data_IF_986083908435
#
_entry.id   IF_986083908435
#
_cell.length_a   1.000
_cell.length_b   1.000
_cell.length_c   1.000
_cell.angle_alpha   90.00
_cell.angle_beta   90.00
_cell.angle_gamma   90.00
#
_symmetry.space_group_name_H-M   'P 1'
#
loop_
_entity.id
_entity.type
_entity.pdbx_description
1 polymer ?
#
# COMPACT_ATOMS: atom_id res chain seq x y z
N UNK A 1 -3.88 -26.91 -3.68
CA UNK A 1 -2.99 -26.24 -3.47
C UNK A 1 -3.55 -26.11 -1.36
N UNK A 2 -2.39 -26.82 -0.71
CA UNK A 2 -2.52 -26.58 0.88
C UNK A 2 -2.68 -25.60 1.23
N UNK A 3 -2.98 -24.69 2.21
CA UNK A 3 -2.85 -23.79 2.74
C UNK A 3 -2.62 -23.88 4.39
N UNK A 4 -1.62 -23.75 4.98
CA UNK A 4 -1.17 -24.31 6.38
C UNK A 4 -1.29 -23.60 7.28
N UNK A 5 -2.24 -23.18 8.68
CA UNK A 5 -2.11 -22.21 9.56
C UNK A 5 -1.44 -22.82 10.89
N UNK A 6 0.08 -21.97 11.02
CA UNK A 6 0.74 -22.56 11.95
C UNK A 6 0.66 -22.19 13.07
N UNK A 7 -0.01 -20.95 13.21
CA UNK A 7 -0.42 -20.01 14.51
C UNK A 7 0.63 -19.41 14.98
N UNK A 8 1.74 -19.39 14.30
CA UNK A 8 2.95 -18.12 14.63
C UNK A 8 2.78 -17.61 15.15
N UNK A 9 3.31 -16.53 16.15
CA UNK A 9 3.58 -15.38 16.73
C UNK A 9 3.31 -14.18 15.62
N UNK A 10 2.89 -13.21 16.34
CA UNK A 10 2.33 -12.08 15.12
C UNK A 10 3.83 -11.66 15.18
N UNK A 11 4.09 -10.35 14.25
CA UNK A 11 5.24 -9.90 14.18
C UNK A 11 5.52 -9.09 15.57
N UNK A 12 6.62 -8.71 15.74
CA UNK A 12 7.26 -8.43 16.78
C UNK A 12 7.12 -6.64 17.65
N UNK A 13 7.01 -5.71 15.61
CA UNK A 13 6.95 -4.59 15.86
C UNK A 13 5.63 -4.04 16.18
N UNK A 14 5.02 -3.13 17.35
CA UNK A 14 4.21 -2.32 16.89
C UNK A 14 3.71 -1.78 15.85
N UNK A 15 2.61 -1.74 15.23
CA UNK A 15 1.45 -0.81 14.43
C UNK A 15 2.49 0.88 14.75
N UNK A 16 2.73 0.95 15.54
CA UNK A 16 3.18 2.86 15.48
C UNK A 16 4.47 2.58 14.96
N UNK A 17 5.28 1.41 14.19
CA UNK A 17 6.59 1.53 13.45
C UNK A 17 6.50 2.28 12.15
N UNK A 18 4.53 1.76 11.65
CA UNK A 18 4.16 2.63 10.23
C UNK A 18 3.67 3.97 10.39
N UNK A 19 4.09 4.42 11.70
CA UNK A 19 3.71 6.08 11.42
C UNK A 19 4.97 6.53 10.70
N UNK A 20 5.79 6.73 10.81
CA UNK A 20 6.60 7.67 10.11
C UNK A 20 6.60 7.02 8.40
N UNK A 21 6.63 6.03 7.95
CA UNK A 21 6.50 6.24 6.57
C UNK A 21 5.01 6.14 6.23
N UNK A 22 3.93 6.35 6.87
CA UNK A 22 2.59 6.79 6.79
C UNK A 22 3.05 8.58 6.86
N UNK A 23 3.09 8.91 7.64
CA UNK A 23 3.33 10.58 7.49
C UNK A 23 4.55 11.15 5.97
N UNK A 24 5.15 10.26 5.92
CA UNK A 24 6.05 10.50 4.63
C UNK A 24 4.92 10.21 3.38
N UNK A 25 4.32 9.43 3.39
CA UNK A 25 3.44 9.00 2.17
C UNK A 25 2.21 9.95 1.75
N UNK A 26 1.56 10.59 3.17
CA UNK A 26 0.50 11.12 3.40
C UNK A 26 1.15 13.02 3.24
N UNK A 27 1.12 13.77 1.96
CA UNK A 27 1.64 14.67 1.77
C UNK A 27 0.46 15.49 2.51
N UNK A 28 0.78 16.52 3.31
CA UNK A 28 0.07 17.36 3.55
C UNK A 28 -1.18 16.99 4.69
N UNK A 29 -0.56 15.79 5.41
CA UNK A 29 -1.02 15.23 6.59
C UNK A 29 -0.46 15.64 7.81
N UNK A 30 -0.98 16.32 9.07
CA UNK A 30 -0.21 16.30 10.18
C UNK A 30 -0.41 14.97 10.73
N UNK A 31 0.39 13.77 11.04
CA UNK A 31 0.49 13.07 12.45
C UNK A 31 0.29 13.59 13.30
N UNK A 32 -0.51 13.10 14.52
CA UNK A 32 -0.34 13.04 16.03
C UNK A 32 -0.42 12.04 16.89
N UNK A 33 0.60 11.41 17.31
CA UNK A 33 0.79 10.42 17.70
C UNK A 33 0.33 11.03 19.33
N UNK A 34 -0.57 9.94 20.02
CA UNK A 34 -1.59 10.37 21.06
C UNK A 34 -1.23 8.88 22.43
N UNK A 35 -0.40 9.07 22.93
CA UNK A 35 0.13 8.15 23.86
C UNK A 35 1.14 8.53 24.72
N UNK A 36 1.46 7.26 25.94
CA UNK A 36 2.62 7.83 26.75
C UNK A 36 4.16 7.91 26.25
N UNK A 37 4.51 8.53 27.15
CA UNK A 37 6.37 8.50 26.56
C UNK A 37 7.03 7.12 25.46
N UNK A 38 6.85 6.20 26.70
CA UNK A 38 6.90 5.09 26.10
C UNK A 38 7.15 4.96 23.92
N UNK A 39 5.87 5.08 23.83
CA UNK A 39 5.26 5.02 22.64
C UNK A 39 5.32 5.66 21.87
N UNK A 40 5.57 7.15 22.13
CA UNK A 40 6.57 8.22 21.34
C UNK A 40 7.62 7.84 21.02
N UNK A 41 8.87 7.49 21.87
CA UNK A 41 9.93 6.71 21.70
C UNK A 41 10.09 5.72 20.73
N UNK A 42 8.96 5.11 20.84
CA UNK A 42 9.11 3.72 19.24
C UNK A 42 9.28 4.56 18.17
N UNK A 43 7.93 5.56 18.13
CA UNK A 43 7.74 6.23 16.96
C UNK A 43 9.25 6.89 16.41
N UNK A 44 9.89 7.66 17.81
CA UNK A 44 11.13 8.40 17.38
C UNK A 44 12.24 7.72 17.11
N UNK A 45 12.48 6.37 17.75
CA UNK A 45 13.54 5.52 17.62
C UNK A 45 13.85 4.80 16.05
N UNK A 46 12.86 4.84 15.24
CA UNK A 46 12.85 4.17 14.29
C UNK A 46 12.91 4.98 13.14
N UNK A 47 14.16 5.55 12.70
CA UNK A 47 14.37 6.15 10.84
C UNK A 47 13.03 5.70 10.22
N UNK A 48 12.75 6.80 10.09
CA UNK A 48 12.02 6.37 8.25
C UNK A 48 13.04 6.01 7.30
N UNK A 49 12.51 4.43 6.99
CA UNK A 49 13.36 3.98 5.78
C UNK A 49 13.89 4.92 4.89
N UNK A 50 15.36 4.84 4.04
CA UNK A 50 15.84 6.14 3.49
C UNK A 50 14.39 5.45 2.24
N UNK A 51 14.06 6.44 1.70
CA UNK A 51 13.13 6.12 0.81
C UNK A 51 14.25 6.51 -0.85
N UNK A 52 14.46 5.36 -1.78
CA UNK A 52 15.56 5.73 -2.71
C UNK A 52 15.05 6.69 -3.70
N UNK A 53 14.04 7.24 -3.47
CA UNK A 53 13.25 8.27 -4.60
C UNK A 53 13.40 9.81 -3.29
N UNK A 54 13.75 9.78 -2.55
CA UNK A 54 13.85 11.45 -1.84
C UNK A 54 15.25 11.21 -1.17
N UNK A 55 16.06 11.69 -1.67
CA UNK A 55 17.33 12.30 -0.85
C UNK A 55 17.29 12.83 0.23
N UNK A 56 17.71 11.99 1.38
CA UNK A 56 17.97 12.64 2.56
C UNK A 56 17.03 13.32 3.04
N UNK A 57 15.25 13.13 3.07
CA UNK A 57 14.14 14.08 4.01
C UNK A 57 14.92 14.31 4.75
N UNK A 58 14.51 15.70 5.52
CA UNK A 58 14.95 15.76 7.27
C UNK A 58 13.77 14.88 7.74
N UNK A 59 13.71 14.68 8.91
CA UNK A 59 13.11 14.12 9.56
C UNK A 59 11.67 14.45 9.46
N UNK A 60 10.58 13.51 9.43
CA UNK A 60 9.10 14.03 8.74
C UNK A 60 8.56 15.56 9.53
N UNK A 61 9.05 16.94 9.47
CA UNK A 61 8.40 17.47 10.10
C UNK A 61 7.05 17.59 10.24
N UNK A 62 6.36 16.43 10.23
CA UNK A 62 4.79 16.05 10.15
C UNK A 62 4.08 14.81 11.27
N UNK A 63 5.44 14.55 12.01
CA UNK A 63 4.97 14.33 13.33
C UNK A 63 5.04 14.69 14.29
N UNK A 64 3.89 14.91 15.12
CA UNK A 64 3.71 16.01 16.34
C UNK A 64 3.58 14.36 17.37
N UNK A 65 3.57 14.98 18.53
CA UNK A 65 3.38 14.14 20.04
C UNK A 65 2.73 14.65 21.11
N UNK A 66 1.85 14.42 21.02
CA UNK A 66 0.72 14.40 22.84
C UNK A 66 1.36 13.06 23.14
N UNK A 67 1.92 13.88 24.47
CA UNK A 67 2.18 12.82 25.41
C UNK A 67 0.94 12.72 26.78
N UNK A 68 0.67 11.68 26.62
CA UNK A 68 0.03 11.87 27.97
C UNK A 68 0.39 11.22 29.24
N UNK A 69 -0.28 12.09 30.73
CA UNK A 69 0.74 11.68 31.78
C UNK A 69 -0.07 10.91 32.75
N UNK A 70 0.19 10.16 33.36
CA UNK A 70 -0.88 9.10 33.72
C UNK A 70 -1.62 9.75 35.58
N UNK A 71 -0.66 10.68 35.68
CA UNK A 71 -0.74 11.15 36.74
C UNK A 71 -1.82 12.44 36.89
N UNK A 72 -2.23 13.39 35.28
CA UNK A 72 -3.01 13.62 35.05
C UNK A 72 -4.24 13.18 35.37
N UNK A 73 -5.29 13.99 35.75
CA UNK A 73 -6.96 13.35 35.97
C UNK A 73 -7.48 14.10 34.63
N UNK A 74 -7.40 15.18 34.18
CA UNK A 74 -8.35 15.29 32.57
C UNK A 74 -7.10 15.52 31.37
N UNK A 75 -7.30 14.29 30.93
CA UNK A 75 -6.48 14.51 29.36
C UNK A 75 -7.37 14.84 28.20
N UNK A 76 -8.59 14.69 28.50
CA UNK A 76 -9.59 14.86 27.72
C UNK A 76 -10.01 16.28 27.08
N UNK A 77 -10.14 16.43 25.84
CA UNK A 77 -10.00 17.74 25.17
C UNK A 77 -8.58 18.46 24.92
N UNK A 78 -7.44 17.97 26.06
CA UNK A 78 -5.73 18.55 25.62
C UNK A 78 -5.29 18.08 24.93
N UNK A 79 -5.80 16.99 24.50
CA UNK A 79 -5.07 15.81 22.77
C UNK A 79 -5.62 17.26 21.62
N UNK A 80 -6.57 17.44 21.53
CA UNK A 80 -7.21 18.72 20.81
C UNK A 80 -6.49 19.99 20.41
N UNK A 81 -6.19 20.35 21.66
CA UNK A 81 -5.41 21.56 21.79
C UNK A 81 -4.23 21.36 21.32
N UNK A 82 -3.76 20.60 21.99
CA UNK A 82 -2.03 20.37 21.25
C UNK A 82 -1.98 19.92 20.16
N UNK A 83 -3.04 18.81 19.79
CA UNK A 83 -3.12 18.91 18.22
C UNK A 83 -3.08 20.06 17.28
N UNK A 84 -4.02 20.94 17.71
CA UNK A 84 -3.99 22.42 17.08
C UNK A 84 -3.01 23.44 16.93
N UNK A 85 -2.53 23.42 17.96
CA UNK A 85 -1.06 24.21 18.38
C UNK A 85 -0.08 23.68 17.29
N UNK A 86 -0.51 21.89 17.20
CA UNK A 86 1.15 21.70 16.18
C UNK A 86 0.15 21.75 15.04
N UNK A 87 -0.49 22.01 14.15
CA UNK A 87 -1.24 21.92 13.09
C UNK A 87 -1.02 23.44 13.09
N UNK A 88 -1.00 24.76 13.48
CA UNK A 88 -0.72 26.23 13.48
C UNK A 88 0.51 26.33 13.04
N UNK A 89 1.74 25.47 13.81
CA UNK A 89 3.40 25.36 13.52
C UNK A 89 3.55 24.91 12.69
N UNK A 90 2.85 23.67 11.84
CA UNK A 90 2.88 23.34 10.65
C UNK A 90 2.42 23.63 9.61
N UNK A 91 3.05 24.47 8.53
CA UNK A 91 2.89 24.98 7.13
C UNK A 91 2.24 23.85 6.24
N UNK A 92 0.46 24.36 5.56
CA UNK A 92 0.58 23.31 4.49
C UNK A 92 -0.19 22.17 5.16
N UNK A 93 -0.55 22.26 6.48
CA UNK A 93 -1.51 21.30 6.70
C UNK A 93 -2.67 21.40 5.95
N UNK A 94 -3.30 20.24 5.59
CA UNK A 94 -4.71 19.80 4.52
C UNK A 94 -5.62 19.33 5.89
N UNK A 95 -4.64 18.09 6.22
CA UNK A 95 -5.57 16.74 6.93
C UNK A 95 -4.39 16.14 8.35
N UNK A 96 -5.62 16.33 9.45
CA UNK A 96 -4.72 15.70 10.72
C UNK A 96 -5.25 14.36 11.12
N UNK A 97 -4.42 13.63 11.35
CA UNK A 97 -4.55 11.80 11.26
C UNK A 97 -3.86 12.15 13.27
N UNK A 98 -4.63 11.76 13.73
CA UNK A 98 -4.83 11.35 15.48
C UNK A 98 -4.55 9.48 15.66
N UNK A 99 -3.22 9.19 15.96
CA UNK A 99 -2.56 8.10 16.20
C UNK A 99 -2.16 7.56 17.67
N UNK A 100 -3.91 6.92 17.85
CA UNK A 100 -3.91 6.71 19.48
C UNK A 100 -3.62 5.15 19.76
N UNK A 101 -2.24 5.38 20.47
CA UNK A 101 -1.76 4.15 20.65
C UNK A 101 -2.62 3.46 22.42
N UNK A 102 -2.27 2.49 22.60
CA UNK A 102 -2.95 1.40 23.81
C UNK A 102 -3.18 2.28 24.63
N UNK A 103 -2.05 3.11 25.36
CA UNK A 103 -2.39 4.09 26.64
C UNK A 103 -3.33 5.00 26.45
N UNK A 104 -3.45 5.33 25.40
CA UNK A 104 -4.75 6.56 25.00
C UNK A 104 -6.28 5.96 25.57
N UNK A 105 -6.32 5.08 25.14
CA UNK A 105 -7.48 4.28 25.74
C UNK A 105 -7.65 4.25 27.15
N UNK A 106 -6.55 3.45 27.50
CA UNK A 106 -6.66 3.31 28.88
C UNK A 106 -6.52 4.53 29.84
N UNK A 107 -5.96 5.48 29.50
CA UNK A 107 -6.07 6.57 30.19
C UNK A 107 -7.58 7.67 29.95
N UNK A 108 -8.60 6.69 29.06
CA UNK A 108 -9.54 7.34 29.26
C UNK A 108 -9.50 8.18 27.75
N UNK A 109 -8.78 8.44 27.01
CA UNK A 109 -8.97 9.44 25.82
C UNK A 109 -9.90 8.75 24.96
N UNK A 110 -11.08 9.68 24.12
CA UNK A 110 -12.06 9.49 23.06
C UNK A 110 -11.00 10.02 21.80
N UNK A 111 -10.15 9.29 21.02
CA UNK A 111 -9.38 9.87 20.20
C UNK A 111 -9.90 10.57 18.88
N UNK A 112 -11.61 9.81 18.91
CA UNK A 112 -12.50 10.44 17.80
C UNK A 112 -13.03 11.33 18.02
N UNK A 113 -13.32 11.73 19.81
CA UNK A 113 -13.97 12.90 19.93
C UNK A 113 -12.73 14.21 19.97
N UNK A 114 -12.06 13.89 20.66
CA UNK A 114 -10.77 14.64 19.88
C UNK A 114 -10.59 15.30 18.69
N UNK A 115 -10.57 14.30 17.59
CA UNK A 115 -10.71 14.59 16.35
C UNK A 115 -12.18 15.19 15.75
N UNK A 116 -12.99 14.85 16.09
CA UNK A 116 -13.97 16.04 16.15
C UNK A 116 -13.62 17.72 16.55
N UNK A 117 -13.37 17.43 17.50
CA UNK A 117 -12.63 19.02 18.23
C UNK A 117 -11.59 19.58 17.15
N UNK A 118 -10.86 18.87 16.78
CA UNK A 118 -9.95 19.23 15.90
C UNK A 118 -10.75 20.15 14.48
N UNK A 119 -11.17 19.13 14.07
CA UNK A 119 -12.33 19.09 13.10
C UNK A 119 -12.51 20.82 12.79
N UNK A 120 -13.64 20.68 14.12
CA UNK A 120 -14.21 22.11 14.71
C UNK A 120 -14.01 23.21 14.57
N UNK A 121 -12.21 23.37 15.43
CA UNK A 121 -11.47 24.26 15.20
C UNK A 121 -10.60 25.09 14.34
N UNK A 122 -10.29 23.97 13.42
CA UNK A 122 -9.41 24.24 12.15
C UNK A 122 -10.15 24.29 11.07
N UNK A 123 -11.14 24.00 11.12
CA UNK A 123 -12.33 24.00 9.91
C UNK A 123 -11.39 22.75 8.43
N UNK A 124 -10.70 22.21 9.04
CA UNK A 124 -9.58 20.50 8.57
C UNK A 124 -10.35 19.54 9.00
N UNK A 125 -10.35 18.85 7.63
CA UNK A 125 -10.51 16.96 8.28
C UNK A 125 -9.65 16.86 9.21
N UNK A 126 -10.18 16.06 10.28
CA UNK A 126 -9.33 15.42 11.39
C UNK A 126 -9.91 13.77 11.74
N UNK A 127 -9.20 12.99 11.29
CA UNK A 127 -9.68 11.54 11.51
C UNK A 127 -8.84 11.02 12.63
N UNK A 128 -9.10 9.83 13.74
CA UNK A 128 -8.27 9.17 14.70
C UNK A 128 -8.46 7.73 14.08
N UNK A 129 -7.50 7.28 14.65
CA UNK A 129 -7.20 6.23 14.30
C UNK A 129 -6.41 5.39 15.53
N UNK A 130 -6.64 4.34 15.99
CA UNK A 130 -6.32 3.32 17.09
C UNK A 130 -5.27 2.30 17.08
N UNK A 131 -3.84 2.85 16.94
CA UNK A 131 -3.38 2.23 16.23
C UNK A 131 -3.26 0.10 16.81
N UNK A 132 -3.61 -0.05 17.97
CA UNK A 132 -3.63 -1.08 18.85
C UNK A 132 -4.87 -1.51 18.83
N UNK A 133 -6.50 -1.41 18.57
CA UNK A 133 -7.36 -1.94 18.41
C UNK A 133 -7.69 -3.64 18.61
N UNK A 134 -6.46 -3.89 17.48
CA UNK A 134 -6.21 -6.05 17.80
C UNK A 134 -5.48 -6.49 18.07
N UNK A 135 -4.75 -5.98 19.37
CA UNK A 135 -3.70 -6.20 19.94
C UNK A 135 -4.14 -7.79 20.70
N UNK A 136 -5.49 -7.56 20.59
CA UNK A 136 -6.03 -8.90 21.48
C UNK A 136 -6.57 -10.19 20.39
N UNK A 137 -6.37 -9.58 19.11
CA UNK A 137 -6.17 -10.90 17.88
C UNK A 137 -5.17 -11.44 17.48
N UNK A 138 -4.77 -12.13 17.15
CA UNK A 138 -3.57 -13.28 16.76
C UNK A 138 -3.27 -12.88 15.40
N UNK A 139 -2.39 -12.31 15.17
CA UNK A 139 -1.99 -11.64 13.73
C UNK A 139 -2.03 -10.18 13.24
N UNK A 140 -2.04 -9.30 14.47
CA UNK A 140 -2.10 -8.04 14.04
C UNK A 140 -0.75 -7.67 13.38
N UNK A 141 -1.08 -6.72 12.63
CA UNK A 141 0.17 -6.06 11.75
C UNK A 141 0.66 -5.08 11.35
N UNK A 142 1.83 -4.68 11.64
CA UNK A 142 2.17 -3.16 11.60
C UNK A 142 1.48 -2.61 10.09
N UNK A 143 0.96 -3.13 8.86
CA UNK A 143 -0.20 -2.80 7.86
C UNK A 143 -1.14 -2.48 8.15
N UNK A 144 -1.65 -2.95 9.47
CA UNK A 144 -3.30 -3.03 10.10
C UNK A 144 -3.39 -1.56 10.17
N UNK A 145 -2.44 -0.42 10.55
CA UNK A 145 -2.45 0.72 10.79
C UNK A 145 -2.62 1.36 9.75
N UNK A 146 -2.30 0.98 8.28
CA UNK A 146 -2.18 1.78 7.00
C UNK A 146 -3.93 1.36 6.53
N UNK A 147 -4.00 0.34 6.76
CA UNK A 147 -5.52 0.09 6.29
C UNK A 147 -6.62 0.75 7.33
N UNK A 148 -6.52 0.96 8.64
CA UNK A 148 -7.26 2.30 9.05
C UNK A 148 -7.23 3.62 8.58
N UNK A 149 -6.21 3.90 8.56
CA UNK A 149 -5.53 5.20 7.96
C UNK A 149 -6.46 5.97 6.75
N UNK A 150 -6.41 4.34 5.63
CA UNK A 150 -6.92 4.71 4.26
C UNK A 150 -8.42 4.49 4.62
N UNK A 151 -8.81 3.51 5.05
CA UNK A 151 -10.27 3.48 5.79
C UNK A 151 -11.23 4.86 6.25
N UNK A 152 -10.24 5.56 7.41
CA UNK A 152 -10.62 6.82 7.53
C UNK A 152 -10.75 8.04 6.18
N UNK A 153 -9.65 7.84 5.76
CA UNK A 153 -9.66 8.43 4.13
C UNK A 153 -10.82 8.57 4.03
N UNK A 154 -10.77 6.99 3.03
CA UNK A 154 -12.24 6.48 2.66
C UNK A 154 -13.19 7.09 3.20
N UNK A 155 -13.55 6.92 4.32
CA UNK A 155 -14.73 7.59 4.77
C UNK A 155 -15.10 9.00 4.77
N UNK A 156 -13.94 9.85 4.84
CA UNK A 156 -13.62 11.34 4.52
C UNK A 156 -13.85 11.32 3.35
N UNK A 157 -14.32 10.83 2.16
CA UNK A 157 -14.02 11.47 0.60
C UNK A 157 -15.58 11.60 0.46
N UNK A 158 -15.30 12.92 -0.55
CA UNK A 158 -16.73 13.44 -0.85
C UNK A 158 -18.13 12.48 -1.20
N UNK A 159 -19.54 12.36 -0.73
CA UNK A 159 -20.22 11.60 -1.36
C UNK A 159 -20.51 11.46 -2.97
N UNK A 160 -19.99 10.85 -3.99
CA UNK A 160 -21.11 10.72 -5.18
C UNK A 160 -22.05 10.34 -4.81
N UNK A 161 -22.92 11.00 -5.86
CA UNK A 161 -24.48 10.83 -5.93
C UNK A 161 -24.63 10.59 -7.68
N UNK A 162 -25.69 9.62 -7.56
CA UNK A 162 -26.11 9.33 -9.02
C UNK A 162 -26.58 10.58 -9.97
N UNK A 163 -26.86 11.66 -9.57
CA UNK A 163 -27.46 12.67 -9.76
C UNK A 163 -26.38 13.54 -10.45
N UNK A 164 -24.99 13.55 -10.05
CA UNK A 164 -23.78 14.77 -10.31
C UNK A 164 -23.20 14.01 -11.14
N UNK A 165 -23.89 12.32 -12.62
CA UNK A 165 -23.46 12.08 -13.38
C UNK A 165 -24.40 12.77 -14.76
N UNK A 166 -25.53 13.16 -13.71
CA UNK A 166 -26.43 13.61 -14.90
C UNK A 166 -26.08 15.28 -15.02
N UNK A 167 -25.73 16.09 -14.60
CA UNK A 167 -25.88 16.94 -14.62
C UNK A 167 -24.01 17.53 -15.36
N UNK A 168 -22.92 16.55 -15.53
CA UNK A 168 -22.07 16.45 -16.78
C UNK A 168 -22.10 16.34 -18.16
N UNK A 169 -23.47 15.46 -18.15
CA UNK A 169 -23.69 15.13 -19.51
C UNK A 169 -24.80 16.25 -20.21
N UNK A 170 -24.85 16.94 -19.61
CA UNK A 170 -25.59 17.94 -20.19
C UNK A 170 -24.86 19.44 -21.10
N UNK A 171 -24.55 19.30 -22.59
CA UNK A 171 -23.92 20.66 -23.26
C UNK A 171 -24.25 21.79 -22.63
N UNK A 172 -22.90 22.56 -21.80
CA UNK A 172 -23.51 23.58 -21.78
C UNK A 172 -23.53 24.39 -22.90
N UNK A 173 -24.44 25.10 -23.37
CA UNK A 173 -25.64 26.15 -23.95
C UNK A 173 -24.25 27.18 -23.89
N UNK A 174 -23.00 27.07 -24.57
CA UNK A 174 -22.17 28.68 -25.18
C UNK A 174 -22.69 28.86 -26.49
N UNK A 175 -24.01 29.97 -26.28
CA UNK A 175 -23.92 30.67 -27.18
C UNK A 175 -22.81 31.80 -27.47
N UNK A 176 -22.31 31.72 -28.56
CA UNK A 176 -21.10 33.01 -28.93
C UNK A 176 -20.59 32.14 -30.05
N UNK A 177 -21.80 33.29 -30.75
CA UNK A 177 -21.23 33.37 -32.78
C UNK A 177 -19.68 33.91 -32.37
N UNK A 178 -18.49 33.42 -33.02
CA UNK A 178 -17.47 34.00 -33.41
C UNK A 178 -16.47 33.37 -33.03
N UNK A 179 -15.27 32.10 -33.84
CA UNK A 179 -14.10 31.28 -33.76
C UNK A 179 -14.15 29.86 -34.53
N UNK A 180 -14.35 30.19 -35.83
CA UNK A 180 -13.73 29.52 -36.28
C UNK A 180 -12.63 30.16 -37.23
N UNK A 181 -11.10 29.70 -37.08
CA UNK A 181 -10.02 29.48 -37.98
C UNK A 181 -8.92 29.16 -37.04
N UNK A 182 -8.39 27.98 -37.12
CA UNK A 182 -6.47 27.92 -37.11
C UNK A 182 -6.66 27.29 -35.69
N UNK A 183 -6.40 26.19 -35.79
CA UNK A 183 -6.28 25.07 -34.69
C UNK A 183 -5.87 23.76 -34.89
N UNK A 184 -4.86 22.77 -35.66
CA UNK A 184 -4.75 21.87 -35.91
C UNK A 184 -4.91 20.62 -34.56
N UNK A 185 -5.69 20.29 -34.63
CA UNK A 185 -5.72 18.56 -34.13
C UNK A 185 -5.01 18.24 -32.68
N UNK A 186 -5.52 18.40 -31.51
CA UNK A 186 -5.29 18.07 -30.40
C UNK A 186 -6.75 16.82 -30.42
N UNK A 187 -6.65 16.07 -30.64
CA UNK A 187 -8.01 14.84 -30.19
C UNK A 187 -7.70 15.21 -28.89
N UNK A 188 -9.18 15.97 -28.59
CA UNK A 188 -9.56 15.94 -27.06
C UNK A 188 -10.41 14.37 -27.04
N UNK A 189 -9.59 13.43 -26.08
CA UNK A 189 -9.71 11.82 -25.89
C UNK A 189 -11.73 12.30 -25.41
N UNK A 190 -12.75 11.59 -25.91
CA UNK A 190 -13.37 12.09 -25.41
C UNK A 190 -13.86 11.08 -24.18
N UNK A 191 -14.49 11.51 -23.07
CA UNK A 191 -13.93 11.50 -21.76
C UNK A 191 -15.12 10.03 -21.74
N UNK A 192 -14.58 8.86 -21.34
CA UNK A 192 -15.11 7.36 -21.55
C UNK A 192 -16.31 7.41 -20.59
N UNK A 193 -17.40 6.78 -21.70
CA UNK A 193 -18.60 6.40 -20.77
C UNK A 193 -18.61 5.81 -19.54
N UNK A 194 -17.73 5.28 -19.61
CA UNK A 194 -17.37 4.07 -18.30
C UNK A 194 -17.59 4.80 -17.05
N UNK A 195 -17.59 3.79 -16.18
CA UNK A 195 -17.88 4.34 -14.23
C UNK A 195 -16.39 4.71 -13.78
N UNK A 196 -16.37 5.64 -13.45
CA UNK A 196 -15.09 6.73 -12.56
C UNK A 196 -14.50 5.88 -11.74
N UNK A 197 -12.92 5.86 -11.97
CA UNK A 197 -12.07 4.38 -10.92
C UNK A 197 -11.40 5.16 -10.06
N UNK A 198 -11.71 4.91 -9.11
CA UNK A 198 -10.38 5.20 -8.03
C UNK A 198 -9.26 4.36 -7.55
N UNK A 199 -8.53 4.79 -7.64
CA UNK A 199 -7.18 3.69 -7.11
C UNK A 199 -6.98 4.04 -5.61
N UNK A 200 -7.08 2.68 -4.85
CA UNK A 200 -6.81 2.36 -3.37
C UNK A 200 -5.04 1.65 -3.19
N UNK A 201 -4.40 2.52 -2.25
CA UNK A 201 -3.40 1.73 -1.97
C UNK A 201 -2.17 1.92 -3.11
N UNK A 202 -2.60 3.09 -3.60
CA UNK A 202 -1.46 3.42 -5.10
C UNK A 202 0.16 4.15 -4.50
N UNK A 203 0.35 3.85 -3.46
CA UNK A 203 1.10 5.48 -2.60
C UNK A 203 2.77 4.86 -2.32
N UNK A 204 3.21 3.71 -3.19
CA UNK A 204 4.55 3.36 -2.89
C UNK A 204 5.40 3.88 -3.31
N UNK A 205 5.07 4.65 -4.82
CA UNK A 205 5.26 4.91 -5.68
C UNK A 205 5.14 6.09 -6.47
N UNK A 206 5.16 7.30 -6.63
CA UNK A 206 4.50 7.92 -7.77
C UNK A 206 3.95 7.70 -9.05
N UNK A 207 5.69 7.31 -9.92
CA UNK A 207 6.29 6.76 -10.69
C UNK A 207 5.30 5.84 -11.39
N UNK A 208 4.63 4.71 -10.02
CA UNK A 208 4.21 3.73 -10.50
C UNK A 208 2.44 3.85 -10.87
N UNK A 209 2.02 4.81 -9.79
CA UNK A 209 0.53 4.97 -9.77
C UNK A 209 0.23 5.87 -10.97
N UNK A 210 1.31 6.97 -11.85
CA UNK A 210 1.73 7.20 -13.00
C UNK A 210 0.89 6.38 -14.37
N UNK A 211 2.15 5.04 -14.47
CA UNK A 211 2.10 4.41 -15.24
C UNK A 211 0.44 3.56 -15.61
N UNK A 212 0.26 3.07 -14.22
CA UNK A 212 -1.91 2.74 -14.27
C UNK A 212 -2.53 3.56 -14.85
N UNK A 213 -2.39 4.82 -13.82
CA UNK A 213 -3.09 5.55 -14.42
C UNK A 213 -3.26 6.17 -16.03
N UNK A 214 -2.08 6.36 -16.56
CA UNK A 214 -2.17 6.26 -18.51
C UNK A 214 -2.02 5.13 -18.62
N UNK A 215 -2.22 3.88 -18.28
CA UNK A 215 -2.57 3.08 -19.36
C UNK A 215 -4.21 2.72 -18.76
N UNK A 216 -4.53 2.65 -17.92
CA UNK A 216 -5.70 3.04 -17.85
C UNK A 216 -6.67 4.12 -18.65
N UNK A 217 -6.36 5.54 -18.73
CA UNK A 217 -6.75 6.16 -19.52
C UNK A 217 -6.79 5.53 -21.50
N UNK A 218 -5.41 5.17 -21.56
CA UNK A 218 -5.54 4.71 -22.86
C UNK A 218 -6.74 3.55 -22.90
N UNK A 219 -6.93 3.24 -22.15
CA UNK A 219 -8.06 1.87 -22.30
C UNK A 219 -9.85 2.88 -21.83
N UNK A 220 -9.50 3.92 -22.26
CA UNK A 220 -10.66 5.34 -22.13
C UNK A 220 -11.34 4.90 -20.64
N UNK A 221 -10.63 4.48 -19.63
CA UNK A 221 -11.46 4.27 -17.80
C UNK A 221 -10.50 5.74 -17.63
N UNK A 222 -11.72 6.32 -16.96
CA UNK A 222 -11.51 8.01 -16.25
C UNK A 222 -11.13 7.63 -14.53
N UNK A 223 -9.77 7.52 -14.83
CA UNK A 223 -9.45 7.24 -12.76
C UNK A 223 -9.56 9.17 -12.56
N UNK A 224 -10.66 8.85 -11.33
CA UNK A 224 -10.30 10.46 -10.84
C UNK A 224 -9.66 10.90 -9.61
N UNK A 225 -8.83 9.82 -9.23
CA UNK A 225 -8.07 10.23 -8.06
C UNK A 225 -7.26 8.89 -7.76
N UNK A 226 -6.75 9.05 -6.46
CA UNK A 226 -6.50 7.87 -5.37
C UNK A 226 -6.92 8.22 -3.69
N UNK A 227 -6.31 7.22 -3.61
CA UNK A 227 -6.84 7.44 -1.61
C UNK A 227 -5.55 6.57 -1.27
N UNK A 228 -4.66 7.34 -0.61
CA UNK A 228 -4.27 8.29 -0.49
C UNK A 228 -4.15 9.00 -1.90
N UNK A 229 -4.37 10.18 -1.98
CA UNK A 229 -4.33 11.19 -2.88
C UNK A 229 -2.66 11.59 -3.17
N UNK A 230 -2.65 12.22 -4.23
CA UNK A 230 -0.68 13.08 -3.76
C UNK A 230 -1.13 13.98 -2.79
N UNK A 231 -1.76 14.69 -2.33
CA UNK A 231 -1.71 15.40 -0.84
C UNK A 231 -2.98 15.08 0.00
N UNK A 232 -2.77 14.88 1.14
CA UNK A 232 -4.32 14.30 2.07
C UNK A 232 -5.43 14.98 2.01
N UNK A 233 -5.52 15.86 1.96
CA UNK A 233 -7.09 16.63 1.13
C UNK A 233 -7.09 15.82 0.21
N UNK A 234 -6.79 15.68 -1.34
CA UNK A 234 -6.73 15.75 -2.34
C UNK A 234 -7.77 14.40 -2.26
N UNK A 235 -9.26 14.46 -1.92
CA UNK A 235 -9.59 13.20 -1.63
C UNK A 235 -10.81 12.84 -3.15
N UNK A 236 -10.96 11.78 -3.89
CA UNK A 236 -11.84 11.89 -4.60
C UNK A 236 -13.44 11.73 -4.33
N UNK A 237 -13.88 11.54 -4.53
CA UNK A 237 -15.81 11.51 -4.74
C UNK A 237 -15.93 10.52 -4.74
N UNK A 238 -16.46 9.33 -3.96
CA UNK A 238 -16.61 8.19 -3.58
C UNK A 238 -18.17 7.67 -3.51
N UNK A 239 -19.02 6.95 -3.88
CA UNK A 239 -20.02 5.93 -3.76
C UNK A 239 -20.42 5.75 -5.07
N UNK A 240 -21.91 5.39 -5.04
CA UNK A 240 -22.75 4.73 -6.24
C UNK A 240 -22.00 4.90 -7.75
N UNK A 241 -22.03 4.40 -8.13
CA UNK A 241 -21.28 4.10 -9.75
C UNK A 241 -19.71 4.15 -9.93
N UNK A 242 -19.01 4.22 -8.86
CA UNK A 242 -17.33 4.52 -8.62
C UNK A 242 -16.87 2.85 -8.49
N UNK A 243 -15.63 2.84 -8.98
CA UNK A 243 -15.02 1.88 -8.94
C UNK A 243 -13.85 1.97 -8.37
N UNK A 244 -13.74 1.08 -7.27
CA UNK A 244 -12.64 1.34 -6.39
C UNK A 244 -11.54 0.06 -6.77
N UNK A 245 -10.10 0.39 -7.70
CA UNK A 245 -9.36 -0.92 -7.67
C UNK A 245 -8.39 -0.73 -6.53
N UNK A 246 -8.37 -1.65 -6.39
CA UNK A 246 -7.56 -1.93 -5.11
C UNK A 246 -5.89 -2.69 -5.10
N UNK A 247 -5.04 -2.61 -4.70
CA UNK A 247 -3.77 -2.21 -5.07
C UNK A 247 -2.54 -2.89 -4.22
N UNK A 248 -3.15 -3.28 -2.98
CA UNK A 248 -2.65 -3.71 -1.73
C UNK A 248 -2.97 -5.02 -1.04
N UNK A 249 -3.14 -6.03 -0.87
CA UNK A 249 -4.20 -6.82 -0.73
C UNK A 249 -4.30 -6.87 1.33
N UNK A 250 -3.49 -6.48 2.23
CA UNK A 250 -3.75 -5.85 2.75
C UNK A 250 -5.28 -4.14 3.52
N UNK A 251 -5.69 -4.38 2.13
CA UNK A 251 -6.56 -3.00 2.75
C UNK A 251 -8.19 -3.27 2.97
N UNK A 252 -8.47 -4.07 3.50
CA UNK A 252 -9.80 -4.94 3.91
C UNK A 252 -10.35 -3.80 4.67
N UNK A 253 -10.19 -3.22 5.12
CA UNK A 253 -11.14 -1.89 6.18
C UNK A 253 -11.06 -1.16 5.18
N UNK A 254 -10.50 -0.70 4.53
CA UNK A 254 -10.40 0.56 3.68
C UNK A 254 -11.43 -0.14 2.19
N UNK A 255 -11.11 -0.99 2.36
CA UNK A 255 -12.20 -1.69 0.60
C UNK A 255 -13.55 -1.69 0.85
N UNK A 256 -13.56 -2.42 2.30
CA UNK A 256 -15.48 -2.91 2.83
C UNK A 256 -16.02 -1.06 3.14
N UNK A 257 -15.19 -0.09 3.85
CA UNK A 257 -15.65 1.14 4.10
C UNK A 257 -15.98 1.98 2.30
N UNK A 258 -15.21 1.55 1.72
CA UNK A 258 -15.56 1.95 0.06
C UNK A 258 -16.79 1.24 -0.24
N UNK A 259 -17.07 0.05 0.11
CA UNK A 259 -18.47 -0.77 -0.47
C UNK A 259 -19.35 -0.20 0.57
N UNK A 260 -19.69 -0.38 1.60
CA UNK A 260 -20.38 0.53 2.53
C UNK A 260 -20.74 1.61 2.39
N UNK A 261 -19.95 3.08 1.15
CA UNK A 261 -20.17 4.07 0.29
C UNK A 261 -20.97 3.52 -0.59
N UNK A 262 -21.27 2.37 -1.09
CA UNK A 262 -21.89 1.87 -2.29
C UNK A 262 -21.10 1.70 -3.48
N UNK A 263 -19.27 1.77 -3.60
CA UNK A 263 -18.32 1.22 -4.32
C UNK A 263 -18.04 0.23 -4.64
N UNK A 264 -18.03 -0.11 -6.23
CA UNK A 264 -17.86 -1.53 -6.38
C UNK A 264 -16.19 -1.44 -6.16
N UNK A 265 -15.68 -2.69 -5.31
CA UNK A 265 -14.43 -3.03 -5.40
C UNK A 265 -14.34 -4.08 -6.37
N UNK A 266 -13.52 -3.71 -7.06
CA UNK A 266 -12.70 -4.61 -7.87
C UNK A 266 -11.63 -5.98 -7.78
N UNK A 267 -12.28 -7.17 -7.57
CA UNK A 267 -11.26 -8.30 -7.36
C UNK A 267 -10.67 -8.57 -8.02
N UNK A 268 -9.81 -8.62 -8.14
CA UNK A 268 -8.38 -9.36 -9.21
C UNK A 268 -7.05 -9.11 -9.14
N UNK A 269 -5.75 -9.98 -10.05
CA UNK A 269 -4.79 -10.22 -9.42
C UNK A 269 -4.03 -8.33 -9.02
N UNK A 270 -3.27 -8.79 -8.01
CA UNK A 270 -2.40 -7.09 -7.72
C UNK A 270 -1.68 -6.52 -8.91
N UNK A 271 -1.59 -5.31 -9.29
CA UNK A 271 -0.81 -5.05 -10.30
C UNK A 271 0.77 -5.01 -10.51
N UNK A 272 1.30 -6.13 -9.90
CA UNK A 272 2.39 -6.71 -9.95
C UNK A 272 2.72 -7.55 -10.60
N UNK A 273 3.94 -7.18 -11.33
CA UNK A 273 4.64 -8.31 -12.56
C UNK A 273 3.53 -7.81 -13.75
N UNK A 274 4.33 -8.43 -14.99
CA UNK A 274 3.80 -8.66 -16.43
C UNK A 274 2.37 -8.63 -16.26
N UNK A 275 1.69 -10.45 -16.16
CA UNK A 275 0.50 -10.68 -16.44
C UNK A 275 -0.37 -10.34 -15.09
N UNK A 276 -0.03 -10.06 -13.73
CA UNK A 276 -0.53 -9.45 -13.02
C UNK A 276 -1.12 -7.86 -13.49
N UNK A 277 -0.02 -6.96 -13.62
CA UNK A 277 -0.41 -5.86 -14.23
C UNK A 277 -1.60 -5.90 -15.24
N UNK A 278 -1.37 -6.67 -16.61
CA UNK A 278 -2.30 -6.97 -17.50
C UNK A 278 -3.70 -7.14 -17.11
N UNK A 279 -3.78 -8.08 -16.57
CA UNK A 279 -5.21 -8.65 -15.49
C UNK A 279 -5.88 -7.26 -14.89
N UNK A 280 -5.03 -6.51 -13.91
CA UNK A 280 -5.34 -5.73 -13.64
C UNK A 280 -6.09 -4.60 -14.40
N UNK A 281 -5.60 -4.16 -15.16
CA UNK A 281 -6.31 -3.35 -16.33
C UNK A 281 -7.35 -3.73 -16.93
N UNK A 282 -7.07 -4.93 -17.08
CA UNK A 282 -8.61 -5.82 -18.28
C UNK A 282 -9.63 -5.88 -16.45
N UNK A 283 -9.26 -5.81 -15.91
CA UNK A 283 -10.68 -6.14 -14.99
C UNK A 283 -11.34 -5.45 -14.64
N UNK A 284 -10.38 -4.04 -14.41
CA UNK A 284 -10.96 -2.69 -13.87
C UNK A 284 -11.27 -1.91 -15.01
N UNK A 285 -10.78 -2.03 -16.14
CA UNK A 285 -11.58 -1.58 -17.27
C UNK A 285 -13.18 -2.12 -17.47
N UNK A 286 -13.18 -3.09 -17.15
CA UNK A 286 -14.69 -4.24 -17.50
C UNK A 286 -15.30 -3.78 -16.18
N UNK A 287 -15.28 -3.48 -14.88
CA UNK A 287 -16.02 -3.19 -14.29
C UNK A 287 -16.05 -1.44 -14.54
N UNK A 288 -15.34 -0.82 -15.16
CA UNK A 288 -15.89 0.49 -15.21
C UNK A 288 -16.82 0.36 -16.60
N UNK A 289 -17.54 -1.25 -16.99
CA UNK A 289 -17.90 -0.96 -18.37
C UNK A 289 -17.01 -0.98 -19.60
N UNK A 290 -15.77 -0.70 -19.94
CA UNK A 290 -14.88 -0.48 -21.17
C UNK A 290 -14.07 -1.99 -21.28
N UNK A 291 -13.56 -2.04 -22.48
CA UNK A 291 -12.60 -3.20 -22.76
C UNK A 291 -11.41 -2.67 -22.91
N UNK A 292 -10.31 -2.95 -22.43
CA UNK A 292 -8.77 -3.32 -22.30
C UNK A 292 -8.50 -4.59 -23.19
N UNK A 293 -7.43 -3.90 -23.55
CA UNK A 293 -6.54 -5.34 -24.21
C UNK A 293 -4.90 -4.89 -24.30
N UNK A 294 -4.75 -5.42 -22.62
CA UNK A 294 -2.95 -5.35 -22.94
C UNK A 294 -1.68 -6.60 -23.06
N UNK A 295 -2.42 -7.94 -23.90
CA UNK A 295 -1.85 -8.91 -24.38
C UNK A 295 -0.52 -8.78 -25.49
N UNK A 296 -0.80 -7.47 -26.54
CA UNK A 296 0.31 -6.81 -26.97
C UNK A 296 1.67 -6.29 -26.07
N UNK A 297 0.78 -5.30 -24.85
CA UNK A 297 2.05 -4.62 -24.10
C UNK A 297 2.68 -5.59 -23.04
N UNK A 298 1.96 -6.55 -22.73
CA UNK A 298 2.22 -7.91 -21.62
C UNK A 298 3.62 -8.75 -22.50
N UNK A 299 3.04 -8.49 -23.82
CA UNK A 299 4.40 -9.73 -24.62
C UNK A 299 5.74 -8.69 -24.85
N UNK A 300 5.40 -7.42 -25.20
CA UNK A 300 6.79 -6.86 -24.87
C UNK A 300 7.44 -6.32 -24.02
N UNK A 301 6.11 -6.12 -22.93
CA UNK A 301 7.29 -6.33 -21.36
C UNK A 301 8.06 -7.43 -21.12
N UNK A 302 7.29 -8.47 -21.43
CA UNK A 302 8.44 -9.80 -20.74
C UNK A 302 9.52 -10.23 -21.95
N UNK A 303 9.26 -9.43 -23.58
CA UNK A 303 10.25 -9.80 -24.40
C UNK A 303 11.64 -8.18 -23.86
N UNK A 304 11.23 -7.84 -23.22
CA UNK A 304 12.11 -6.03 -22.19
C UNK A 304 12.57 -6.96 -21.48
N UNK A 305 12.19 -7.82 -20.68
CA UNK A 305 12.63 -8.42 -19.09
C UNK A 305 13.19 -9.53 -19.52
N UNK A 306 13.65 -10.13 -20.80
CA UNK A 306 14.43 -11.45 -21.05
C UNK A 306 15.99 -11.32 -20.51
N UNK A 307 16.38 -10.84 -20.36
CA UNK A 307 17.87 -10.51 -19.84
C UNK A 307 17.75 -11.11 -18.52
N UNK A 308 16.89 -9.72 -17.46
CA UNK A 308 16.60 -10.12 -16.27
C UNK A 308 16.12 -11.76 -16.10
N UNK A 309 15.02 -12.13 -16.50
CA UNK A 309 14.38 -13.12 -16.28
C UNK A 309 15.74 -14.74 -16.68
N UNK A 310 16.29 -14.14 -17.33
CA UNK A 310 17.41 -15.45 -17.36
C UNK A 310 18.25 -15.41 -16.23
N UNK A 311 18.33 -14.28 -16.08
CA UNK A 311 19.07 -14.66 -14.54
C UNK A 311 18.32 -15.34 -12.98
N UNK A 312 17.14 -14.81 -13.23
CA UNK A 312 16.02 -15.19 -11.90
C UNK A 312 15.85 -16.68 -12.38
N UNK A 313 15.64 -17.34 -13.52
CA UNK A 313 15.45 -18.92 -14.22
C UNK A 313 16.13 -19.60 -13.16
N UNK A 314 15.06 -20.45 -12.88
CA UNK A 314 15.72 -21.56 -11.83
C UNK A 314 16.20 -21.25 -10.53
N UNK A 315 16.39 -20.06 -10.04
CA UNK A 315 16.63 -19.44 -8.80
C UNK A 315 15.32 -20.00 -7.77
N UNK A 316 15.97 -20.31 -6.88
CA UNK A 316 14.94 -21.14 -5.42
C UNK A 316 14.69 -19.99 -4.70
N UNK A 317 13.88 -19.54 -4.34
CA UNK A 317 13.25 -18.41 -3.68
C UNK A 317 12.58 -18.92 -2.57
N UNK A 318 12.41 -18.73 -1.18
CA UNK A 318 11.86 -18.60 -0.29
C UNK A 318 11.16 -17.16 0.64
N UNK A 319 9.91 -17.38 1.01
CA UNK A 319 9.53 -16.00 1.20
C UNK A 319 8.96 -16.12 2.52
N UNK A 320 10.00 -15.43 3.62
CA UNK A 320 9.16 -15.85 4.77
C UNK A 320 8.98 -14.07 5.68
N UNK A 321 8.15 -13.70 4.92
CA UNK A 321 7.63 -12.57 5.00
C UNK A 321 6.60 -11.60 6.18
N UNK A 322 6.45 -10.56 5.99
CA UNK A 322 5.81 -9.80 6.80
C UNK A 322 4.63 -8.72 6.37
N UNK A 323 4.75 -8.53 4.97
CA UNK A 323 4.05 -7.84 4.45
C UNK A 323 2.30 -7.70 3.80
N UNK A 324 2.62 -9.03 3.60
CA UNK A 324 1.31 -9.58 2.83
C UNK A 324 1.54 -9.13 1.12
N UNK A 325 2.23 -8.77 0.74
CA UNK A 325 2.80 -8.69 -0.50
C UNK A 325 3.69 -10.43 -1.31
N UNK A 326 3.74 -10.78 -0.56
CA UNK A 326 4.79 -11.80 -0.36
C UNK A 326 3.68 -13.38 -1.47
N UNK A 327 2.52 -13.10 -1.82
CA UNK A 327 1.94 -14.04 -2.60
C UNK A 327 1.55 -13.32 -3.54
N UNK A 328 1.48 -12.64 -4.08
CA UNK A 328 1.75 -11.32 -5.30
C UNK A 328 3.30 -11.55 -6.09
N UNK A 329 4.29 -10.95 -5.08
CA UNK A 329 5.33 -11.27 -5.38
C UNK A 329 6.07 -12.68 -5.81
N UNK A 330 5.46 -13.49 -5.46
CA UNK A 330 5.53 -14.89 -5.49
C UNK A 330 5.33 -15.57 -7.02
N UNK A 331 3.98 -14.79 -7.53
CA UNK A 331 3.46 -15.48 -8.10
C UNK A 331 4.32 -14.80 -9.66
N UNK A 332 4.30 -13.61 -9.56
CA UNK A 332 5.14 -12.75 -10.55
C UNK A 332 6.44 -13.92 -10.91
N UNK A 333 7.41 -13.82 -9.42
CA UNK A 333 8.97 -14.54 -9.50
C UNK A 333 8.69 -15.67 -10.34
N UNK A 334 7.45 -16.61 -9.88
CA UNK A 334 7.19 -17.76 -10.29
C UNK A 334 6.98 -18.18 -12.08
N UNK A 335 6.17 -16.62 -12.56
CA UNK A 335 5.66 -16.83 -14.18
C UNK A 335 7.29 -15.87 -14.44
N UNK A 336 8.00 -15.31 -14.34
CA UNK A 336 9.71 -14.88 -14.34
C UNK A 336 10.45 -16.41 -14.70
N UNK A 337 10.27 -17.66 -13.94
CA UNK A 337 10.86 -18.39 -14.51
C UNK A 337 11.30 -18.95 -13.11
N UNK A 338 11.87 -18.56 -11.79
CA UNK A 338 11.85 -18.86 -10.12
C UNK A 338 11.04 -20.27 -10.19
N UNK A 339 12.10 -20.82 -9.44
CA UNK A 339 11.16 -21.99 -8.65
C UNK A 339 11.15 -21.01 -6.92
N UNK A 340 9.26 -21.07 -6.79
CA UNK A 340 9.44 -20.58 -5.40
C UNK A 340 8.85 -21.81 -4.39
N UNK A 341 9.78 -22.12 -3.10
CA UNK A 341 9.67 -23.18 -2.66
C UNK A 341 8.55 -23.37 -1.85
N UNK A 342 8.19 -21.97 -1.17
CA UNK A 342 7.15 -21.57 -0.01
C UNK A 342 7.30 -19.98 0.39
N UNK A 343 5.74 -19.78 0.41
CA UNK A 343 5.18 -18.78 0.67
C UNK A 343 4.72 -18.58 2.16
N UNK A 344 5.59 -17.88 3.06
CA UNK A 344 5.15 -17.19 4.29
C UNK A 344 4.58 -16.00 4.59
N UNK A 345 3.38 -15.97 4.55
CA UNK A 345 2.50 -15.20 5.28
C UNK A 345 1.86 -14.45 6.34
N UNK A 346 2.18 -13.44 6.67
CA UNK A 346 1.46 -13.36 8.67
C UNK A 346 -0.16 -13.48 8.30
N UNK A 347 -0.78 -13.19 7.04
CA UNK A 347 -2.40 -12.89 7.15
C UNK A 347 -2.44 -12.83 5.59
N UNK A 348 -3.59 -13.72 5.15
CA UNK A 348 -4.11 -14.46 4.23
C UNK A 348 -5.78 -13.72 3.72
N UNK A 349 -5.95 -12.59 3.28
CA UNK A 349 -6.97 -12.23 3.08
C UNK A 349 -7.42 -12.70 1.93
N UNK A 350 -8.30 -13.56 1.84
CA UNK A 350 -8.52 -14.71 0.53
C UNK A 350 -9.92 -13.66 -0.42
N UNK A 351 -10.17 -12.78 0.36
CA UNK A 351 -11.27 -11.61 -0.61
C UNK A 351 -9.97 -10.79 -1.76
N UNK A 352 -8.96 -10.67 -1.67
CA UNK A 352 -7.45 -10.29 -2.77
C UNK A 352 -7.10 -10.69 -3.07
N UNK A 353 -6.72 -12.35 -2.12
CA UNK A 353 -5.84 -13.14 -2.37
C UNK A 353 -6.63 -14.11 -3.20
N UNK A 354 -7.49 -14.88 -3.47
CA UNK A 354 -8.04 -15.98 -4.36
C UNK A 354 -7.58 -15.83 -5.69
N UNK A 355 -7.70 -14.89 -6.54
CA UNK A 355 -7.02 -14.69 -7.41
C UNK A 355 -5.20 -14.98 -7.80
N UNK A 356 -4.61 -14.48 -6.80
CA UNK A 356 -3.38 -14.53 -6.74
C UNK A 356 -2.68 -16.16 -6.17
N UNK A 357 -3.63 -17.04 -5.47
CA UNK A 357 -3.27 -17.80 -4.40
C UNK A 357 -3.49 -19.40 -5.94
N UNK A 358 -4.68 -19.14 -6.38
CA UNK A 358 -4.97 -19.66 -8.22
C UNK A 358 -4.12 -19.23 -8.72
N UNK A 359 -3.41 -18.15 -9.31
CA UNK A 359 -2.38 -18.18 -10.26
C UNK A 359 -0.79 -18.42 -10.34
N UNK A 360 -0.77 -18.76 -8.59
CA UNK A 360 0.64 -19.19 -7.89
C UNK A 360 0.60 -20.45 -7.94
N UNK A 361 -0.22 -21.57 -8.30
CA UNK A 361 -0.40 -23.09 -8.75
C UNK A 361 -0.91 -23.97 -7.18
N UNK A 362 -0.80 -25.10 -7.76
CA UNK A 362 -0.74 -25.89 -6.75
C UNK A 362 0.70 -26.69 -5.71
N UNK A 363 1.68 -26.11 -6.83
CA UNK A 363 3.11 -26.75 -6.40
C UNK A 363 3.96 -26.08 -5.37
N UNK A 364 3.09 -25.05 -5.20
CA UNK A 364 4.10 -23.89 -3.88
C UNK A 364 3.30 -24.07 -2.75
N UNK A 365 3.92 -24.46 -1.57
CA UNK A 365 3.56 -24.63 -0.28
C UNK A 365 3.48 -22.89 0.16
N UNK A 366 2.15 -22.95 0.76
CA UNK A 366 1.73 -21.81 1.21
C UNK A 366 1.37 -21.69 2.98
N UNK A 367 2.12 -20.89 3.57
CA UNK A 367 1.99 -20.67 4.99
C UNK A 367 1.41 -19.62 5.22
N UNK A 368 0.38 -19.81 5.89
CA UNK A 368 -0.24 -18.36 6.77
C UNK A 368 0.15 -18.46 8.32
N UNK A 369 0.35 -17.44 9.14
CA UNK A 369 0.67 -17.51 10.24
C UNK A 369 2.26 -18.06 10.92
N UNK A 370 3.11 -18.08 9.94
CA UNK A 370 4.01 -19.38 10.27
C UNK A 370 4.91 -19.36 11.57
N UNK A 371 5.02 -20.18 12.00
CA UNK A 371 6.20 -20.31 13.58
C UNK A 371 7.73 -20.30 12.85
N UNK A 372 8.13 -18.81 13.58
CA UNK A 372 9.13 -18.60 12.83
C UNK A 372 10.60 -19.47 13.16
N UNK A 373 10.32 -20.22 13.77
CA UNK A 373 11.58 -21.90 14.38
C UNK A 373 11.25 -22.74 13.47
N UNK A 374 10.10 -23.09 13.22
CA UNK A 374 9.87 -24.07 12.06
C UNK A 374 10.14 -23.46 10.51
N UNK A 375 9.85 -22.45 10.34
CA UNK A 375 10.36 -21.85 9.26
C UNK A 375 11.77 -21.12 9.03
N UNK A 376 12.61 -21.47 9.87
CA UNK A 376 14.10 -20.85 9.98
C UNK A 376 14.34 -22.71 9.61
N UNK A 377 13.74 -23.99 10.13
CA UNK A 377 14.23 -25.44 9.79
C UNK A 377 14.06 -25.55 8.40
N UNK A 378 13.16 -24.78 8.01
CA UNK A 378 12.87 -25.95 6.92
C UNK A 378 13.44 -24.76 5.76
N UNK A 379 14.08 -23.58 5.51
CA UNK A 379 14.78 -22.44 5.18
C UNK A 379 16.46 -23.73 5.03
N UNK A 380 16.74 -23.57 6.16
CA UNK A 380 17.92 -24.55 6.57
C UNK A 380 17.69 -25.70 5.40
N UNK A 381 16.99 -26.22 5.50
CA UNK A 381 16.73 -27.75 5.00
C UNK A 381 16.26 -27.34 3.24
N UNK A 382 15.59 -26.64 2.84
CA UNK A 382 15.85 -26.52 2.00
C UNK A 382 16.65 -25.56 1.29
N UNK A 383 17.92 -24.39 1.44
CA UNK A 383 19.12 -23.87 1.22
C UNK A 383 18.39 -23.41 -0.38
N UNK A 384 17.47 -22.16 -0.02
CA UNK A 384 17.25 -21.21 -1.39
C UNK A 384 18.04 -20.61 -1.56
N UNK A 385 18.41 -20.44 -2.58
CA UNK A 385 19.32 -19.12 -3.54
C UNK A 385 19.41 -17.66 -2.73
N UNK A 386 17.60 -17.30 -2.18
CA UNK A 386 17.69 -16.02 -1.61
C UNK A 386 16.34 -16.38 -0.67
N UNK A 387 16.47 -15.69 0.53
CA UNK A 387 14.96 -15.37 1.23
C UNK A 387 14.81 -14.22 0.94
N UNK A 388 13.29 -14.12 0.91
CA UNK A 388 12.41 -12.88 1.09
C UNK A 388 11.94 -12.63 2.83
N UNK A 389 12.81 -12.07 3.40
CA UNK A 389 12.99 -12.52 4.80
C UNK A 389 12.34 -11.08 5.52
N UNK A 390 11.41 -11.10 6.34
CA UNK A 390 11.00 -9.81 7.42
C UNK A 390 12.13 -9.67 8.20
N UNK A 391 11.87 -8.11 9.16
CA UNK A 391 12.93 -7.67 9.55
C UNK A 391 13.62 -8.75 10.85
N UNK A 392 12.58 -9.51 11.32
CA UNK A 392 12.39 -10.35 12.59
C UNK A 392 13.37 -11.44 12.12
N UNK A 393 13.67 -11.88 10.89
CA UNK A 393 14.14 -13.18 10.53
C UNK A 393 15.62 -12.75 10.08
N UNK A 394 15.55 -11.59 9.36
CA UNK A 394 16.67 -11.14 8.52
C UNK A 394 17.43 -11.85 9.00
N UNK A 395 18.58 -11.51 10.45
CA UNK A 395 19.65 -11.06 10.93
C UNK A 395 19.87 -12.84 11.14
N UNK A 396 18.71 -13.59 11.93
CA UNK A 396 19.08 -14.93 11.96
C UNK A 396 19.66 -15.86 11.01
N UNK A 397 19.05 -15.57 10.07
CA UNK A 397 19.17 -16.20 8.70
C UNK A 397 20.28 -15.35 8.15
N UNK A 398 21.14 -14.44 7.96
CA UNK A 398 22.21 -13.88 7.90
C UNK A 398 23.25 -14.39 8.42
N UNK A 399 23.26 -14.57 9.54
CA UNK A 399 23.85 -15.53 10.52
C UNK A 399 24.51 -16.55 10.48
N UNK A 400 23.19 -17.35 9.81
CA UNK A 400 23.35 -18.64 8.98
C UNK A 400 23.75 -18.92 8.11
N UNK A 401 24.05 -17.94 7.28
CA UNK A 401 24.97 -18.03 5.82
C UNK A 401 23.54 -17.83 4.67
N UNK A 402 22.66 -17.58 5.10
CA UNK A 402 21.51 -17.48 4.18
C UNK A 402 21.78 -15.96 3.40
N UNK A 403 21.87 -16.08 2.03
CA UNK A 403 21.14 -14.69 1.48
C UNK A 403 19.80 -14.12 1.18
N UNK A 404 19.75 -12.85 1.97
CA UNK A 404 18.29 -12.28 2.66
C UNK A 404 18.36 -11.31 1.58
N UNK A 405 16.37 -11.09 1.68
CA UNK A 405 16.58 -9.85 0.88
C UNK A 405 15.07 -9.28 1.75
N UNK A 406 14.95 -7.83 2.33
CA UNK A 406 13.51 -7.22 2.58
C UNK A 406 12.44 -7.07 1.81
N UNK A 407 11.33 -7.86 2.11
CA UNK A 407 10.05 -7.71 0.95
C UNK A 407 9.84 -6.44 0.80
N UNK A 408 9.99 -5.09 2.18
CA UNK A 408 9.81 -3.88 2.02
C UNK A 408 11.04 -3.64 0.77
N UNK A 409 12.09 -3.55 0.85
CA UNK A 409 13.02 -3.45 -0.36
C UNK A 409 11.85 -3.60 -1.73
N UNK A 410 11.44 -4.01 -1.99
CA UNK A 410 10.70 -4.59 -3.14
C UNK A 410 9.57 -3.39 -3.13
N UNK A 411 8.81 -3.04 -2.36
CA UNK A 411 7.96 -2.23 -2.09
C UNK A 411 8.43 -0.91 -2.52
N UNK A 412 9.48 -0.31 -1.65
CA UNK A 412 10.14 0.76 -1.84
C UNK A 412 10.27 0.98 -3.24
N UNK A 413 10.63 0.34 -3.86
CA UNK A 413 11.43 0.33 -5.26
C UNK A 413 10.20 0.91 -6.17
N UNK A 414 8.90 0.40 -5.72
CA UNK A 414 8.14 0.46 -6.56
C UNK A 414 7.20 -0.79 -7.28
N UNK A 415 6.43 -1.39 -6.86
CA UNK A 415 6.33 -2.83 -6.99
C UNK A 415 5.33 -2.71 -8.20
N UNK A 416 4.54 -1.61 -8.52
CA UNK A 416 3.31 -1.38 -9.40
C UNK A 416 3.33 -1.71 -10.62
N UNK A 417 2.86 -2.00 -11.80
CA UNK A 417 3.22 -1.75 -13.00
C UNK A 417 3.92 -2.67 -13.53
N UNK A 418 4.56 -2.31 -15.07
CA UNK A 418 5.33 -2.90 -16.01
C UNK A 418 6.69 -2.57 -15.37
N UNK A 419 6.64 -1.30 -15.02
CA UNK A 419 7.71 -0.69 -14.48
C UNK A 419 8.55 -1.23 -13.09
N UNK A 420 7.06 -1.69 -12.49
CA UNK A 420 7.59 -2.52 -11.05
C UNK A 420 7.82 -3.78 -11.66
N UNK A 421 7.52 -4.85 -12.06
CA UNK A 421 7.65 -5.57 -12.78
C UNK A 421 9.62 -5.82 -13.04
N UNK A 422 10.13 -4.50 -13.68
CA UNK A 422 11.58 -4.47 -14.55
C UNK A 422 12.34 -4.21 -12.91
N UNK A 423 11.56 -3.51 -11.66
CA UNK A 423 12.56 -3.23 -10.52
C UNK A 423 12.83 -4.45 -10.02
N UNK A 424 11.76 -5.33 -9.63
CA UNK A 424 11.73 -6.05 -9.06
C UNK A 424 12.71 -7.39 -8.99
N UNK A 425 12.82 -7.30 -10.66
CA UNK A 425 13.89 -8.75 -11.49
C UNK A 425 15.22 -7.49 -11.68
N UNK A 426 15.76 -6.72 -11.21
CA UNK A 426 16.61 -5.68 -11.10
C UNK A 426 17.26 -5.97 -10.11
N UNK A 427 16.16 -6.01 -8.81
CA UNK A 427 16.55 -5.98 -7.21
C UNK A 427 17.22 -7.17 -7.29
N UNK A 428 16.39 -7.86 -7.79
CA UNK A 428 17.14 -9.55 -7.43
C UNK A 428 18.52 -10.30 -8.13
N UNK A 429 18.82 -9.55 -9.03
CA UNK A 429 19.57 -9.87 -9.65
C UNK A 429 20.70 -9.12 -9.47
N UNK A 430 20.51 -7.96 -8.89
CA UNK A 430 21.56 -6.86 -8.03
C UNK A 430 22.26 -7.81 -7.03
N UNK A 431 21.34 -8.91 -6.35
CA UNK A 431 20.68 -9.78 -4.94
C UNK A 431 22.10 -10.58 -5.59
N UNK A 432 21.93 -11.46 -6.06
CA UNK A 432 22.77 -12.55 -6.60
C UNK A 432 24.28 -12.00 -7.21
N UNK A 433 24.36 -10.73 -7.31
CA UNK A 433 25.59 -10.35 -8.03
C UNK A 433 26.36 -9.62 -7.31
N UNK A 434 25.88 -9.49 -6.23
CA UNK A 434 26.54 -8.64 -5.28
C UNK A 434 27.28 -10.29 -4.05
N UNK A 435 26.45 -11.14 -4.17
CA UNK A 435 26.63 -12.66 -3.60
C UNK A 435 27.79 -13.32 -4.30
N UNK A 436 27.90 -13.33 -5.71
CA UNK A 436 28.67 -14.09 -6.43
C UNK A 436 30.15 -13.04 -6.24
N UNK A 437 30.20 -12.25 -6.54
CA UNK A 437 31.40 -10.81 -5.87
C UNK A 437 31.69 -11.43 -4.51
N UNK A 438 31.17 -11.23 -3.79
CA UNK A 438 31.84 -11.40 -2.38
C UNK A 438 32.42 -12.80 -2.30
N UNK A 439 31.88 -14.22 -2.44
CA UNK A 439 32.35 -15.21 -3.01
C UNK A 439 33.58 -15.46 -3.80
N UNK A 440 33.38 -14.65 -4.78
CA UNK A 440 34.85 -14.17 -5.59
C UNK A 440 36.07 -13.77 -4.63
N UNK A 441 35.75 -13.08 -3.76
CA UNK A 441 37.04 -12.06 -2.99
C UNK A 441 37.48 -13.20 -1.94
N UNK A 442 36.74 -13.84 -1.76
CA UNK A 442 36.91 -14.96 -0.52
C UNK A 442 37.59 -15.69 -0.67
N UNK A 443 37.96 -16.05 -1.40
CA UNK A 443 38.83 -17.01 -2.45
C UNK A 443 40.07 -16.65 -3.01
#
# INVERSE_FOLDING_TARGET
MTILNESGAPDVLSPLHAVNGLAERLTGALVVVVGTRAEAHIVQSLPAAPSPTLPHSPRSTRVAFVVLDPEEEQQQGQVASRAIEAAAGSRGTEFVLLVAGRSAELLGVDAEFEARLVTRRLDLPAEAVNADASYDAPGTLSTDLEDRVLAALVEACPKRRTSDLLETTSPAKRGGLFGSFLGRGREEVRAGRGRPVVLLGATFSPGTARELHERLALAGVEVVGGVPGARAGELPALGEETVVAVMDPNLTAAARTAEERGARVVRTLMPIGVDGTARFIQDVSGEAGLRANELTRARSAWEDLEPLRNRVRGKRIFFAGDTGFEVPLARFLADAGAVVLEVGAPRLDKRFLSAELQALGPDVDVVESPDWRGQIERIDSAKPDVVVASPGLHVPLVARGHLCRSPRDFLESGVHGYEGARRILELLVRTFERAEALDSVNL
#
